data_IF_467864366335
#
_entry.id   IF_467864366335
#
_cell.length_a   1.000
_cell.length_b   1.000
_cell.length_c   1.000
_cell.angle_alpha   90.00
_cell.angle_beta   90.00
_cell.angle_gamma   90.00
#
_symmetry.space_group_name_H-M   'P 1'
#
loop_
_entity.id
_entity.type
_entity.pdbx_description
1 polymer ?
#
# COMPACT_ATOMS: atom_id res chain seq x y z
N UNK A 1 3.27 -6.32 28.92
CA UNK A 1 2.71 -6.10 27.74
C UNK A 1 3.06 -4.52 27.48
N UNK A 2 4.09 -4.65 26.41
CA UNK A 2 4.90 -3.19 26.09
C UNK A 2 3.43 -2.25 25.55
N UNK A 3 3.43 -1.23 25.83
CA UNK A 3 2.39 -0.69 25.52
C UNK A 3 3.08 0.38 24.39
N UNK A 4 3.11 0.61 23.49
CA UNK A 4 3.17 1.36 22.06
C UNK A 4 2.97 2.91 22.76
N UNK A 5 3.49 4.52 22.43
CA UNK A 5 2.93 5.48 22.80
C UNK A 5 3.05 6.31 21.19
N UNK A 6 1.94 6.59 20.99
CA UNK A 6 1.23 7.20 20.64
C UNK A 6 1.78 8.87 20.83
N UNK A 7 3.01 9.38 19.33
CA UNK A 7 3.85 10.33 19.58
C UNK A 7 2.79 11.65 18.35
N UNK A 8 3.06 12.93 18.73
CA UNK A 8 1.87 13.75 17.86
C UNK A 8 2.77 13.92 16.62
N UNK A 9 3.44 13.55 16.39
CA UNK A 9 4.56 13.74 15.24
C UNK A 9 4.25 12.96 14.33
N UNK A 10 3.77 11.70 14.75
CA UNK A 10 3.04 10.09 13.72
C UNK A 10 1.57 10.63 13.75
N UNK A 11 0.80 11.24 14.51
CA UNK A 11 -0.73 12.11 14.17
C UNK A 11 -0.19 12.90 12.62
N UNK A 12 0.62 13.62 12.80
CA UNK A 12 0.99 14.90 11.91
C UNK A 12 1.63 14.37 10.35
N UNK A 13 2.11 13.24 10.68
CA UNK A 13 2.79 12.11 9.57
C UNK A 13 1.58 11.79 8.63
N UNK A 14 0.71 10.98 9.73
CA UNK A 14 -0.67 10.14 8.63
C UNK A 14 -1.78 11.08 8.47
N UNK A 15 -2.35 11.98 9.27
CA UNK A 15 -2.55 13.38 8.37
C UNK A 15 -2.20 14.56 7.24
N UNK A 16 -0.60 14.66 7.10
CA UNK A 16 -0.40 14.68 6.18
C UNK A 16 -0.46 13.77 5.09
N UNK A 17 -0.38 12.62 5.02
CA UNK A 17 -0.35 11.61 3.94
C UNK A 17 -1.89 11.21 3.80
N UNK A 18 -3.21 11.48 4.66
CA UNK A 18 -4.14 11.41 4.16
C UNK A 18 -4.85 12.71 3.51
N UNK A 19 -4.47 13.58 4.06
CA UNK A 19 -4.70 14.90 3.34
C UNK A 19 -3.80 15.42 2.04
N UNK A 20 -3.00 14.08 1.25
CA UNK A 20 -1.96 14.13 0.46
C UNK A 20 -3.31 13.21 -0.37
N UNK A 21 -3.85 12.60 0.22
CA UNK A 21 -5.25 11.75 -0.52
C UNK A 21 -6.33 12.48 -0.66
N UNK A 22 -6.42 13.64 -0.69
CA UNK A 22 -7.32 14.14 -0.85
C UNK A 22 -8.67 14.78 0.33
N UNK A 23 -8.30 14.32 1.64
CA UNK A 23 -9.29 13.83 2.28
C UNK A 23 -9.73 15.05 3.66
N UNK A 24 -10.90 15.06 3.53
CA UNK A 24 -11.65 16.64 3.97
C UNK A 24 -12.50 16.30 4.75
N UNK A 25 -13.17 17.12 5.77
CA UNK A 25 -14.62 17.34 6.55
C UNK A 25 -15.62 16.57 5.96
N UNK A 26 -15.61 16.48 4.19
CA UNK A 26 -16.81 16.58 3.78
C UNK A 26 -16.88 14.61 3.83
N UNK A 27 -15.36 14.06 3.87
CA UNK A 27 -15.60 12.38 3.85
C UNK A 27 -16.07 11.63 4.73
N UNK A 28 -16.25 10.98 4.48
CA UNK A 28 -16.65 9.47 5.07
C UNK A 28 -15.67 8.66 4.91
N UNK A 29 -14.83 8.36 5.93
CA UNK A 29 -13.58 7.29 6.58
C UNK A 29 -13.88 6.00 6.55
N UNK A 30 -13.55 4.48 5.90
CA UNK A 30 -13.47 3.94 6.89
C UNK A 30 -11.90 3.56 7.10
N UNK A 31 -11.98 2.91 8.43
CA UNK A 31 -10.71 2.17 8.32
C UNK A 31 -10.74 0.91 8.84
N UNK A 32 -9.99 0.31 7.84
CA UNK A 32 -10.48 -1.53 7.86
C UNK A 32 -9.33 -1.86 8.29
N UNK A 33 -8.94 -2.86 9.37
CA UNK A 33 -8.45 -3.72 9.99
C UNK A 33 -8.54 -4.69 10.77
N UNK A 34 -7.71 -5.62 10.96
CA UNK A 34 -7.81 -7.42 11.74
C UNK A 34 -7.49 -7.35 12.85
N UNK A 35 -7.35 -8.74 13.47
CA UNK A 35 -6.59 -8.71 14.33
C UNK A 35 -5.44 -8.93 14.69
N UNK A 36 -4.52 -8.70 13.98
CA UNK A 36 -3.06 -8.48 14.01
C UNK A 36 -2.87 -7.68 13.45
N UNK A 37 -3.41 -6.57 12.91
CA UNK A 37 -3.12 -5.25 12.73
C UNK A 37 -2.59 -4.73 13.70
N UNK A 38 -1.49 -4.12 13.61
CA UNK A 38 -1.03 -3.09 14.33
C UNK A 38 -1.85 -2.00 15.02
N UNK A 39 -2.19 -2.10 16.66
CA UNK A 39 -2.99 -1.72 17.36
C UNK A 39 -2.43 0.35 17.10
N UNK A 40 -1.10 1.05 17.03
CA UNK A 40 -0.79 2.03 17.32
C UNK A 40 -1.23 2.72 15.66
N UNK A 41 -1.01 2.33 14.51
CA UNK A 41 -1.31 2.42 13.33
C UNK A 41 -2.72 2.55 13.11
N UNK A 42 -3.85 1.90 13.84
CA UNK A 42 -5.13 1.99 13.77
C UNK A 42 -5.55 3.54 14.11
N UNK A 43 -4.62 3.56 15.70
CA UNK A 43 -5.44 4.27 16.52
C UNK A 43 -4.65 5.46 15.88
N UNK A 44 -3.40 5.52 14.96
CA UNK A 44 -3.09 6.82 14.50
C UNK A 44 -3.79 7.53 13.58
N UNK A 45 -4.27 6.31 12.40
CA UNK A 45 -5.34 6.38 11.79
C UNK A 45 -6.69 7.36 11.79
N UNK A 46 -7.32 6.96 13.19
CA UNK A 46 -8.56 7.37 13.40
C UNK A 46 -8.41 9.06 13.63
N UNK A 47 -7.43 8.79 14.93
CA UNK A 47 -6.81 10.13 15.42
C UNK A 47 -6.05 11.31 14.06
N UNK A 48 -5.66 11.18 12.80
CA UNK A 48 -5.13 11.87 11.61
C UNK A 48 -6.37 12.33 10.64
N UNK A 49 -7.54 10.96 11.10
CA UNK A 49 -8.65 11.49 9.79
C UNK A 49 -9.68 12.22 10.55
N UNK A 50 -10.02 11.97 11.95
CA UNK A 50 -10.48 13.22 12.89
C UNK A 50 -9.96 14.23 13.15
N UNK A 51 -8.85 14.59 12.92
CA UNK A 51 -7.90 16.02 12.93
C UNK A 51 -8.28 16.44 11.32
N UNK A 52 -8.29 15.70 10.67
CA UNK A 52 -8.99 16.18 9.03
C UNK A 52 -10.51 16.20 8.72
N UNK A 53 -11.15 16.44 9.92
CA UNK A 53 -12.83 16.29 10.13
C UNK A 53 -14.04 15.66 9.06
N UNK A 54 -13.20 14.35 8.71
CA UNK A 54 -13.70 12.75 8.13
C UNK A 54 -14.44 12.69 9.53
N UNK A 55 -15.45 12.05 9.07
CA UNK A 55 -16.06 11.07 9.43
C UNK A 55 -15.71 9.69 9.52
N UNK A 56 -15.44 8.93 10.68
CA UNK A 56 -14.67 7.66 10.58
C UNK A 56 -15.62 6.74 10.92
N UNK A 57 -15.47 5.44 10.79
CA UNK A 57 -16.20 4.33 11.12
C UNK A 57 -15.18 3.10 10.79
N UNK A 58 -14.96 2.28 11.66
CA UNK A 58 -14.35 1.17 11.89
C UNK A 58 -15.03 -0.31 11.18
N UNK A 59 -13.66 -1.16 10.55
CA UNK A 59 -14.29 -2.41 10.06
C UNK A 59 -13.25 -3.32 10.44
N UNK A 60 -13.47 -3.90 11.72
CA UNK A 60 -12.23 -5.16 12.11
C UNK A 60 -12.74 -6.67 12.32
N UNK A 61 -11.69 -6.91 11.08
CA UNK A 61 -12.12 -8.35 10.51
C UNK A 61 -10.94 -9.23 11.55
N UNK A 62 -11.43 -10.58 11.17
CA UNK A 62 -10.29 -11.77 11.82
C UNK A 62 -9.45 -12.42 10.62
N UNK A 63 -8.23 -11.85 11.17
CA UNK A 63 -7.06 -12.35 10.21
C UNK A 63 -7.00 -13.79 9.89
N UNK A 64 -6.98 -13.92 8.68
CA UNK A 64 -7.10 -15.26 8.32
C UNK A 64 -6.03 -16.14 8.67
N UNK A 65 -5.76 -17.71 8.42
CA UNK A 65 -4.87 -18.75 9.37
C UNK A 65 -3.92 -18.25 8.15
N UNK A 66 -2.76 -18.17 8.58
CA UNK A 66 -1.58 -18.22 7.95
C UNK A 66 -1.23 -19.66 7.88
N UNK A 67 -1.21 -20.19 6.67
CA UNK A 67 -1.56 -21.65 5.78
C UNK A 67 0.39 -22.02 5.81
N UNK A 68 1.15 -21.20 5.31
CA UNK A 68 2.10 -21.15 4.52
C UNK A 68 3.23 -21.48 5.81
N UNK A 69 4.46 -22.34 5.76
CA UNK A 69 5.50 -22.38 6.54
C UNK A 69 5.67 -20.98 6.88
N UNK A 70 6.34 -20.06 5.99
CA UNK A 70 6.91 -19.23 6.01
C UNK A 70 5.87 -17.94 6.33
N UNK A 71 5.84 -16.71 7.44
CA UNK A 71 4.89 -15.57 7.36
C UNK A 71 5.05 -14.90 6.38
N UNK A 72 4.42 -14.80 5.12
CA UNK A 72 4.52 -13.22 3.80
C UNK A 72 3.56 -12.24 4.35
N UNK A 73 4.76 -11.34 4.72
CA UNK A 73 3.63 -10.09 5.27
C UNK A 73 3.83 -8.98 4.13
N UNK A 74 2.71 -7.98 3.99
CA UNK A 74 2.53 -7.30 2.97
C UNK A 74 2.68 -7.33 1.90
N UNK A 75 1.85 -8.23 1.24
CA UNK A 75 2.05 -8.68 -0.11
C UNK A 75 0.98 -8.10 -1.00
N UNK A 76 -0.11 -7.37 -0.62
CA UNK A 76 -0.93 -6.32 -0.92
C UNK A 76 -2.06 -7.51 -1.31
N UNK A 77 -2.33 -9.40 -1.19
CA UNK A 77 -3.37 -9.85 -1.31
C UNK A 77 -3.88 -10.42 0.31
N UNK A 78 -4.71 -9.60 0.63
CA UNK A 78 -5.59 -10.33 2.32
C UNK A 78 -6.43 -10.78 1.92
N UNK A 79 -7.07 -11.89 2.66
CA UNK A 79 -7.87 -12.46 2.54
C UNK A 79 -8.38 -12.10 3.66
N UNK A 80 -8.75 -11.21 4.19
CA UNK A 80 -9.07 -10.71 5.74
C UNK A 80 -10.78 -10.41 5.35
N UNK A 81 -10.95 -9.76 4.02
CA UNK A 81 -12.36 -9.87 3.71
C UNK A 81 -13.17 -10.68 3.20
N UNK A 82 -12.59 -12.17 2.56
CA UNK A 82 -12.77 -13.46 2.46
C UNK A 82 -14.83 -13.15 1.61
N UNK A 83 -14.69 -12.68 0.40
CA UNK A 83 -15.72 -12.19 0.06
C UNK A 83 -17.11 -11.79 0.95
N UNK A 84 -16.59 -11.44 1.90
CA UNK A 84 -17.79 -10.52 2.48
C UNK A 84 -18.45 -9.21 2.37
N UNK A 85 -19.54 -9.74 1.52
CA UNK A 85 -20.28 -8.84 0.43
C UNK A 85 -21.01 -7.43 1.44
N UNK A 86 -21.31 -7.84 3.04
CA UNK A 86 -20.98 -6.80 3.41
C UNK A 86 -20.42 -5.64 3.96
N UNK A 87 -18.79 -5.95 4.23
CA UNK A 87 -17.76 -5.12 3.98
C UNK A 87 -17.20 -4.65 2.76
N UNK A 88 -17.33 -5.29 1.51
CA UNK A 88 -17.42 -4.86 0.19
C UNK A 88 -17.91 -3.56 -0.01
N UNK A 89 -19.53 -3.83 -0.02
CA UNK A 89 -20.35 -2.55 0.14
C UNK A 89 -20.10 -1.62 0.69
N UNK A 90 -19.70 -1.81 2.50
CA UNK A 90 -19.24 -0.83 3.26
C UNK A 90 -18.21 0.21 2.28
N UNK A 91 -17.05 -0.34 2.19
CA UNK A 91 -15.87 0.26 1.71
C UNK A 91 -15.87 0.76 0.45
N UNK A 92 -17.07 0.44 -0.32
CA UNK A 92 -17.24 0.82 -1.59
C UNK A 92 -18.01 2.18 -1.99
N UNK A 93 -19.06 2.02 -0.58
CA UNK A 93 -19.50 3.26 -0.43
C UNK A 93 -19.03 4.44 0.21
N UNK A 94 -17.72 4.09 1.34
CA UNK A 94 -16.94 4.75 1.74
C UNK A 94 -16.25 6.27 0.89
N UNK A 95 -16.15 6.97 0.94
CA UNK A 95 -15.23 8.24 0.16
C UNK A 95 -13.74 7.86 0.16
N UNK A 96 -13.33 7.46 1.60
CA UNK A 96 -11.89 7.14 1.39
C UNK A 96 -11.52 5.83 2.56
N UNK A 97 -10.84 4.97 2.65
CA UNK A 97 -10.34 3.88 2.93
C UNK A 97 -8.99 3.91 3.45
N UNK A 98 -8.72 3.91 4.62
CA UNK A 98 -7.22 3.52 5.19
C UNK A 98 -7.63 1.92 5.43
N UNK A 99 -7.34 1.34 4.43
CA UNK A 99 -6.50 -0.14 4.67
C UNK A 99 -5.06 -0.21 5.59
N UNK A 100 -5.26 -1.14 6.64
CA UNK A 100 -4.45 -1.36 7.62
C UNK A 100 -4.48 -2.86 7.95
N UNK A 101 -4.88 -3.44 7.15
CA UNK A 101 -4.93 -5.20 6.91
C UNK A 101 -3.23 -5.54 6.75
N UNK A 102 -3.40 -6.78 7.88
CA UNK A 102 -1.46 -7.20 7.60
C UNK A 102 -1.26 -7.23 6.03
N UNK A 103 -1.97 -7.54 5.43
CA UNK A 103 -1.29 -8.32 3.83
C UNK A 103 -1.92 -7.14 2.80
N UNK A 104 -2.67 -6.06 3.14
CA UNK A 104 -3.30 -5.25 2.61
C UNK A 104 -3.86 -5.79 1.22
N UNK A 105 -4.63 -4.58 0.44
CA UNK A 105 -6.16 -4.75 -0.51
C UNK A 105 -5.26 -4.84 -2.07
N UNK A 106 -4.11 -4.50 -2.24
CA UNK A 106 -3.15 -4.16 -2.99
C UNK A 106 -3.25 -5.02 -4.62
N UNK A 107 -4.05 -6.33 -4.43
CA UNK A 107 -4.54 -7.32 -5.17
C UNK A 107 -5.13 -8.13 -4.74
N UNK A 108 -5.85 -7.84 -3.28
CA UNK A 108 -7.14 -8.63 -3.30
C UNK A 108 -8.19 -8.88 -4.39
N UNK A 109 -9.14 -9.71 -4.04
CA UNK A 109 -10.09 -9.59 -5.41
C UNK A 109 -11.16 -9.24 -5.30
N UNK A 110 -11.35 -8.37 -4.33
CA UNK A 110 -12.43 -7.77 -4.04
C UNK A 110 -12.19 -6.47 -4.28
N UNK A 111 -11.27 -5.99 -4.38
CA UNK A 111 -10.53 -4.71 -4.82
C UNK A 111 -11.33 -3.30 -5.70
N UNK A 112 -11.28 -4.22 -6.88
CA UNK A 112 -11.88 -3.76 -8.14
C UNK A 112 -13.80 -3.65 -7.82
N UNK A 113 -14.47 -3.95 -6.72
CA UNK A 113 -15.58 -3.65 -6.91
C UNK A 113 -15.60 -2.66 -5.76
N UNK A 114 -14.41 -2.67 -4.96
CA UNK A 114 -14.13 -1.38 -3.77
C UNK A 114 -14.11 -0.22 -4.82
N UNK A 115 -13.07 -0.12 -5.17
CA UNK A 115 -12.77 0.73 -6.30
C UNK A 115 -13.85 1.31 -7.91
N UNK A 116 -14.58 0.43 -7.78
CA UNK A 116 -15.85 0.86 -8.79
C UNK A 116 -17.04 1.81 -7.55
N UNK A 117 -17.18 1.77 -6.48
CA UNK A 117 -17.76 2.48 -5.62
C UNK A 117 -16.96 4.10 -5.93
N UNK A 118 -16.26 4.61 -6.16
CA UNK A 118 -15.09 5.78 -6.13
C UNK A 118 -14.74 5.67 -4.79
N UNK A 119 -14.44 4.84 -4.29
CA UNK A 119 -13.41 5.01 -3.06
C UNK A 119 -11.99 5.34 -3.40
N UNK A 120 -11.38 6.52 -2.53
CA UNK A 120 -10.08 6.10 -2.53
C UNK A 120 -9.54 5.17 -1.72
N UNK A 121 -8.74 4.05 -2.21
CA UNK A 121 -8.22 3.36 -0.80
C UNK A 121 -6.61 3.48 -0.86
N UNK A 122 -6.12 3.86 0.57
CA UNK A 122 -4.87 3.87 0.57
C UNK A 122 -3.95 2.91 1.42
N UNK A 123 -3.63 1.62 1.02
CA UNK A 123 -3.17 0.92 1.73
C UNK A 123 -1.70 1.30 2.85
N UNK A 124 -1.85 1.12 4.25
CA UNK A 124 -1.17 1.15 5.38
C UNK A 124 0.06 0.10 5.06
N UNK A 125 1.37 -0.01 4.90
CA UNK A 125 1.70 -1.27 5.88
C UNK A 125 1.95 -1.32 7.17
N UNK A 126 2.30 -2.66 7.28
CA UNK A 126 1.56 -2.72 8.89
C UNK A 126 3.16 -2.73 9.63
N UNK A 127 3.83 -1.69 9.62
CA UNK A 127 5.16 -1.54 9.69
C UNK A 127 5.14 -0.80 11.17
N UNK A 128 6.09 -0.73 11.93
CA UNK A 128 6.13 0.56 12.69
C UNK A 128 6.01 2.19 12.55
N UNK A 129 5.13 2.90 12.79
CA UNK A 129 4.89 4.44 12.48
C UNK A 129 6.66 4.95 12.46
N UNK A 130 7.38 4.31 13.36
CA UNK A 130 8.91 5.54 12.97
C UNK A 130 9.18 5.15 11.17
N UNK A 131 8.99 3.98 11.01
CA UNK A 131 9.28 3.69 9.24
C UNK A 131 8.67 4.26 8.43
N UNK A 132 7.24 4.09 8.64
CA UNK A 132 6.07 4.89 7.45
C UNK A 132 6.48 6.51 7.55
N UNK A 133 7.03 7.22 9.21
CA UNK A 133 7.59 8.77 8.88
C UNK A 133 8.56 8.85 8.30
N UNK A 134 9.68 8.22 8.38
CA UNK A 134 10.79 8.39 7.29
C UNK A 134 10.34 7.95 5.31
N UNK A 135 9.48 7.61 5.11
CA UNK A 135 9.41 7.00 4.32
C UNK A 135 7.59 7.79 3.77
N UNK A 136 7.72 9.19 4.43
CA UNK A 136 6.49 9.75 4.41
C UNK A 136 6.24 10.51 2.71
N UNK A 137 5.25 10.39 2.16
CA UNK A 137 4.91 10.73 0.69
C UNK A 137 5.59 11.73 0.03
N UNK A 138 6.09 12.62 -0.68
CA UNK A 138 6.25 13.70 -1.21
C UNK A 138 5.79 13.95 -2.47
N UNK A 139 5.13 15.10 -2.87
CA UNK A 139 3.99 15.52 -4.14
C UNK A 139 5.37 15.12 -5.20
N UNK A 140 6.77 15.47 -4.84
CA UNK A 140 7.63 15.20 -6.05
C UNK A 140 8.38 13.86 -6.36
N UNK A 141 7.55 13.00 -5.77
CA UNK A 141 7.79 11.15 -6.07
C UNK A 141 6.89 11.13 -7.08
N UNK A 142 5.68 12.03 -7.42
CA UNK A 142 4.75 11.28 -7.82
C UNK A 142 5.10 11.26 -9.72
N UNK A 143 6.08 12.58 -10.12
CA UNK A 143 6.54 13.07 -11.43
C UNK A 143 7.82 11.86 -11.75
N UNK A 144 8.34 11.82 -10.38
CA UNK A 144 9.85 11.01 -11.03
C UNK A 144 9.17 9.34 -10.86
N UNK A 145 8.35 8.85 -10.13
CA UNK A 145 7.96 7.80 -10.53
C UNK A 145 7.17 6.93 -12.10
N UNK A 146 6.30 8.35 -12.29
CA UNK A 146 5.78 8.26 -13.35
C UNK A 146 6.87 8.34 -14.79
N UNK A 147 7.93 8.88 -14.71
CA UNK A 147 9.09 9.49 -15.59
C UNK A 147 9.85 7.47 -15.58
N UNK A 148 9.85 7.05 -14.10
CA UNK A 148 10.98 5.47 -14.01
C UNK A 148 9.26 4.41 -14.72
N UNK A 149 8.35 4.72 -14.33
CA UNK A 149 7.12 3.91 -15.48
C UNK A 149 7.63 3.80 -16.56
N UNK A 150 7.65 4.79 -17.51
CA UNK A 150 7.65 5.46 -18.78
C UNK A 150 9.04 4.44 -19.33
N UNK A 151 9.76 5.13 -18.19
CA UNK A 151 11.52 4.19 -18.92
C UNK A 151 11.70 2.87 -18.69
N UNK A 152 10.70 2.57 -17.65
CA UNK A 152 10.22 0.72 -18.14
C UNK A 152 9.72 0.27 -19.23
N UNK A 153 8.32 0.96 -19.54
CA UNK A 153 7.61 0.78 -20.47
C UNK A 153 8.10 0.84 -21.54
N UNK A 154 9.30 1.81 -22.18
CA UNK A 154 10.08 1.99 -23.22
C UNK A 154 11.06 1.10 -23.84
N UNK A 155 12.09 0.28 -22.61
CA UNK A 155 13.13 0.02 -22.33
C UNK A 155 12.47 -1.54 -23.10
N UNK A 156 13.80 -2.49 -23.85
CA UNK A 156 13.46 -4.00 -24.25
C UNK A 156 13.96 -4.86 -23.28
N UNK A 157 15.09 -4.15 -22.42
CA UNK A 157 15.83 -5.10 -21.76
C UNK A 157 16.66 -3.96 -20.42
N UNK A 158 16.57 -4.71 -19.27
CA UNK A 158 17.23 -4.29 -18.27
C UNK A 158 18.55 -4.93 -17.67
N UNK A 159 19.39 -4.26 -17.37
CA UNK A 159 20.70 -5.04 -16.46
C UNK A 159 20.80 -4.73 -15.38
N UNK A 160 20.86 -5.72 -14.58
CA UNK A 160 21.01 -5.64 -13.18
C UNK A 160 22.91 -6.77 -12.64
N UNK A 161 23.82 -5.42 -11.83
CA UNK A 161 25.32 -5.51 -11.72
C UNK A 161 25.21 -5.56 -10.44
N UNK A 162 26.17 -6.11 -9.47
CA UNK A 162 26.44 -5.46 -8.27
C UNK A 162 27.94 -6.13 -8.21
N UNK A 163 28.98 -5.40 -7.58
CA UNK A 163 30.48 -6.04 -6.90
C UNK A 163 30.14 -7.04 -6.20
N UNK A 164 28.65 -7.56 -5.35
CA UNK A 164 28.83 -9.03 -5.37
C UNK A 164 29.16 -10.04 -6.03
N UNK A 165 28.67 -9.84 -7.58
CA UNK A 165 28.64 -10.95 -8.56
C UNK A 165 27.54 -11.25 -9.19
N UNK A 166 26.54 -10.27 -8.73
CA UNK A 166 24.98 -10.06 -9.53
C UNK A 166 25.18 -9.80 -10.96
N UNK A 167 24.63 -10.43 -12.11
CA UNK A 167 24.73 -10.23 -13.15
C UNK A 167 23.48 -10.95 -13.89
N UNK A 168 22.74 -10.10 -14.02
CA UNK A 168 21.62 -10.35 -14.87
C UNK A 168 21.00 -9.50 -15.97
N UNK A 169 20.59 -10.11 -16.87
CA UNK A 169 19.69 -9.61 -18.08
C UNK A 169 18.79 -9.94 -17.94
N UNK A 170 17.72 -9.19 -18.53
CA UNK A 170 16.30 -8.74 -18.24
C UNK A 170 15.11 -8.97 -19.24
N UNK A 171 14.44 -9.77 -20.31
CA UNK A 171 13.60 -8.69 -21.17
C UNK A 171 12.62 -8.74 -20.86
N UNK A 172 12.50 -7.21 -21.12
CA UNK A 172 11.45 -6.13 -20.84
C UNK A 172 10.53 -6.01 -21.59
N UNK A 173 10.42 -6.58 -23.00
CA UNK A 173 9.23 -6.76 -23.91
C UNK A 173 8.14 -7.46 -23.65
N UNK A 174 7.22 -7.00 -23.63
CA UNK A 174 5.78 -7.12 -23.27
C UNK A 174 5.17 -7.06 -22.06
N UNK A 175 6.47 -6.85 -21.16
CA UNK A 175 6.58 -7.01 -19.68
C UNK A 175 5.40 -5.36 -19.20
N UNK A 176 4.63 -5.77 -18.25
CA UNK A 176 3.47 -4.72 -17.29
C UNK A 176 4.99 -3.63 -16.76
N UNK A 177 4.62 -2.51 -16.45
CA UNK A 177 5.34 -2.18 -15.34
C UNK A 177 4.16 -0.99 -14.86
N UNK A 178 4.12 -0.92 -13.26
CA UNK A 178 3.83 0.01 -12.68
C UNK A 178 4.79 1.08 -11.69
N UNK A 179 3.89 1.48 -10.44
CA UNK A 179 4.43 2.10 -9.36
C UNK A 179 3.56 3.02 -8.40
N UNK A 180 3.81 3.59 -7.40
CA UNK A 180 3.39 3.67 -6.46
C UNK A 180 4.04 5.30 -5.55
N UNK A 181 3.46 6.50 -5.68
CA UNK A 181 3.95 7.44 -5.08
C UNK A 181 3.67 7.38 -3.52
N UNK A 182 2.84 6.30 -2.65
CA UNK A 182 2.40 6.81 -1.43
C UNK A 182 1.01 7.69 -1.24
N UNK A 183 0.78 7.97 -2.32
CA UNK A 183 -0.99 8.75 -2.45
C UNK A 183 -1.30 8.33 -3.08
N UNK A 184 -2.88 8.45 -3.38
CA UNK A 184 -3.94 8.95 -4.00
C UNK A 184 -4.99 9.68 -3.82
N UNK A 185 -5.22 10.28 -4.43
CA UNK A 185 -6.56 11.66 -4.64
C UNK A 185 -7.85 11.12 -5.27
N UNK A 186 -7.48 10.22 -6.41
CA UNK A 186 -7.80 10.29 -7.24
C UNK A 186 -9.38 9.25 -7.17
N UNK A 187 -10.31 9.49 -7.21
CA UNK A 187 -11.57 8.43 -6.74
C UNK A 187 -11.43 6.85 -7.68
N UNK A 188 -11.69 6.05 -7.06
CA UNK A 188 -11.58 4.66 -7.58
C UNK A 188 -10.43 4.31 -7.98
N UNK A 189 -9.41 4.90 -6.87
CA UNK A 189 -7.68 4.01 -7.00
C UNK A 189 -6.92 3.82 -5.78
N UNK A 190 -6.09 3.24 -6.04
CA UNK A 190 -5.58 2.65 -5.00
C UNK A 190 -3.99 3.05 -4.80
N UNK A 191 -3.48 3.72 -3.67
CA UNK A 191 -2.10 3.85 -3.50
C UNK A 191 -1.64 2.61 -2.29
N UNK A 192 0.00 2.66 -2.14
CA UNK A 192 0.71 2.03 -0.74
C UNK A 192 1.39 3.13 -0.46
N UNK A 193 1.36 2.93 1.26
CA UNK A 193 2.41 3.73 1.75
C UNK A 193 2.85 2.87 2.63
N UNK A 194 4.61 2.85 2.74
CA UNK A 194 5.48 3.37 1.74
C UNK A 194 5.12 3.37 0.15
N UNK A 195 5.55 4.88 -0.44
CA UNK A 195 5.70 4.83 -1.94
C UNK A 195 7.20 5.33 -2.41
N UNK A 196 6.92 5.29 -3.25
CA UNK A 196 8.73 5.52 -4.58
C UNK A 196 8.75 5.02 -5.27
N UNK A 197 8.50 3.74 -5.21
CA UNK A 197 8.94 3.04 -5.99
C UNK A 197 8.51 2.54 -7.80
N UNK A 198 9.17 2.05 -8.61
CA UNK A 198 8.58 2.02 -9.90
C UNK A 198 8.95 0.27 -10.04
N UNK A 199 7.97 -0.56 -11.00
CA UNK A 199 8.53 -2.07 -11.26
C UNK A 199 8.19 -2.54 -12.36
N UNK A 200 8.23 -3.38 -12.81
CA UNK A 200 8.28 -4.29 -14.17
C UNK A 200 7.82 -5.37 -13.87
N UNK A 201 6.88 -6.62 -14.40
CA UNK A 201 6.96 -7.58 -14.39
C UNK A 201 7.54 -8.51 -15.73
N UNK A 202 8.56 -8.88 -15.42
CA UNK A 202 9.05 -9.57 -16.71
C UNK A 202 8.44 -10.89 -17.03
N UNK A 203 8.45 -11.34 -18.24
CA UNK A 203 7.28 -12.63 -18.51
C UNK A 203 8.29 -13.89 -17.82
N UNK A 204 7.57 -15.07 -17.12
CA UNK A 204 8.41 -16.33 -17.03
C UNK A 204 9.74 -16.87 -17.92
N UNK A 205 10.75 -16.81 -17.61
CA UNK A 205 11.67 -17.47 -18.46
C UNK A 205 12.64 -16.19 -18.97
N UNK A 206 12.34 -15.09 -18.81
CA UNK A 206 12.76 -13.60 -19.47
C UNK A 206 13.93 -13.06 -18.87
N UNK A 207 14.46 -13.80 -17.29
CA UNK A 207 15.72 -13.38 -16.77
C UNK A 207 16.37 -14.18 -17.03
N UNK A 208 17.82 -14.05 -16.86
CA UNK A 208 18.64 -15.22 -17.27
C UNK A 208 20.14 -14.33 -16.84
N UNK A 209 20.79 -15.22 -16.35
CA UNK A 209 22.25 -14.59 -15.36
C UNK A 209 22.34 -15.16 -14.02
N UNK A 210 23.30 -14.58 -13.02
CA UNK A 210 23.39 -14.96 -11.80
C UNK A 210 23.34 -13.86 -10.82
N UNK A 211 22.15 -14.03 -9.66
CA UNK A 211 21.70 -13.45 -8.40
C UNK A 211 22.82 -13.97 -7.37
N UNK A 212 24.06 -12.82 -6.98
CA UNK A 212 24.36 -13.34 -5.64
C UNK A 212 23.49 -12.64 -4.60
N UNK A 213 23.39 -13.63 -3.69
CA UNK A 213 22.94 -13.11 -2.60
C UNK A 213 23.83 -13.33 -1.26
N UNK A 214 24.30 -12.07 -1.24
CA UNK A 214 25.80 -12.06 0.65
C UNK A 214 25.52 -12.74 1.86
N UNK A 215 26.06 -13.96 2.17
CA UNK A 215 25.66 -14.68 3.19
C UNK A 215 26.02 -13.68 4.45
#
# INVERSE_FOLDING_TARGET
MLQERIEARWIDCFAETFALCGVTAGDTAAILSETQSRPVNVHLAELALARLGARVFHLVLQSPRLTAPVPVRSTGASDAIGQLAPVVQALAGSTFVADLTVEGLLHAAELPDILKGGARVLMVSNEHPEILERCMPDVALEPRVKAGIKRLRSAKTMHVSSPAGTDLAISLVGAQAGGGWGYTARPGTISHWPGGLCLAFPAEGSVNGTLAIPS
#
